data_IF_793391063618
#
_entry.id   IF_793391063618
#
_cell.length_a   1.000
_cell.length_b   1.000
_cell.length_c   1.000
_cell.angle_alpha   90.00
_cell.angle_beta   90.00
_cell.angle_gamma   90.00
#
_symmetry.space_group_name_H-M   'P 1'
#
loop_
_entity.id
_entity.type
_entity.pdbx_description
1 polymer ?
#
# COMPACT_ATOMS: atom_id res chain seq x y z
N UNK A 1 3.23 -6.88 0.14
CA UNK A 1 3.46 -6.90 -0.78
C UNK A 1 4.69 -6.75 -1.09
N UNK A 2 5.32 -6.08 -1.05
CA UNK A 2 7.11 -5.35 -1.23
C UNK A 2 7.90 -7.01 -1.22
N UNK A 3 7.98 -7.24 -0.28
CA UNK A 3 8.76 -8.31 0.22
C UNK A 3 8.37 -9.58 -0.58
N UNK A 4 7.38 -9.72 -0.94
CA UNK A 4 6.90 -11.23 -1.94
C UNK A 4 7.26 -10.37 -3.40
N UNK A 5 7.30 -8.99 -3.60
CA UNK A 5 8.28 -8.98 -5.25
C UNK A 5 9.38 -9.04 -4.91
N UNK A 6 10.20 -8.74 -4.07
CA UNK A 6 11.75 -9.02 -4.04
C UNK A 6 11.82 -10.77 -4.21
N UNK A 7 11.12 -11.43 -2.98
CA UNK A 7 11.39 -13.10 -3.40
C UNK A 7 11.18 -13.42 -4.67
N UNK A 8 9.97 -13.15 -5.32
CA UNK A 8 9.46 -13.86 -6.66
C UNK A 8 10.55 -13.40 -7.50
N UNK A 9 10.78 -12.42 -7.46
CA UNK A 9 11.22 -11.89 -8.91
C UNK A 9 13.08 -11.67 -8.77
N UNK A 10 13.49 -12.38 -7.30
CA UNK A 10 15.24 -11.99 -6.90
C UNK A 10 15.73 -10.59 -6.83
N UNK A 11 14.74 -10.09 -6.62
CA UNK A 11 15.19 -7.83 -6.67
C UNK A 11 15.14 -7.31 -5.72
N UNK A 12 15.62 -6.01 -5.41
CA UNK A 12 15.50 -5.00 -4.55
C UNK A 12 14.59 -3.86 -5.46
N UNK A 13 13.56 -3.52 -4.49
CA UNK A 13 12.64 -2.81 -5.13
C UNK A 13 13.52 -1.48 -5.83
N UNK A 14 14.01 -0.92 -5.31
CA UNK A 14 14.81 -0.07 -6.68
C UNK A 14 15.07 -0.83 -7.92
N UNK A 15 15.78 -1.82 -8.13
CA UNK A 15 15.89 -2.49 -9.43
C UNK A 15 14.41 -2.54 -10.34
N UNK A 16 13.72 -3.20 -9.45
CA UNK A 16 12.40 -3.50 -9.56
C UNK A 16 11.40 -2.24 -10.56
N UNK A 17 11.87 -1.26 -10.15
CA UNK A 17 11.65 0.74 -10.22
C UNK A 17 12.27 0.82 -11.65
N UNK A 18 13.44 0.19 -11.55
CA UNK A 18 14.43 0.43 -12.61
C UNK A 18 14.03 -0.33 -14.03
N UNK A 19 13.51 -1.93 -13.46
CA UNK A 19 13.71 -2.74 -14.54
C UNK A 19 12.19 -2.89 -15.12
N UNK A 20 11.16 -1.95 -14.65
CA UNK A 20 10.05 -1.37 -14.76
C UNK A 20 9.28 0.39 -14.72
N UNK A 21 10.44 0.88 -15.77
CA UNK A 21 10.33 2.47 -15.14
C UNK A 21 8.87 2.79 -15.48
N UNK A 22 7.67 2.08 -16.24
CA UNK A 22 6.28 2.28 -16.21
C UNK A 22 5.62 1.25 -15.49
N UNK A 23 4.29 2.41 -14.53
CA UNK A 23 3.95 1.95 -13.69
C UNK A 23 3.09 0.93 -13.85
N UNK A 24 2.13 0.84 -15.28
CA UNK A 24 1.19 -0.02 -16.02
C UNK A 24 2.17 -1.43 -15.91
N UNK A 25 3.00 -1.79 -16.25
CA UNK A 25 3.75 -2.81 -15.73
C UNK A 25 3.97 -3.47 -14.64
N UNK A 26 4.16 -2.62 -13.77
CA UNK A 26 4.51 -3.30 -12.11
C UNK A 26 3.42 -2.70 -11.47
N UNK A 27 2.20 -2.53 -11.86
CA UNK A 27 0.44 -2.52 -11.48
C UNK A 27 0.53 -4.19 -12.01
N UNK A 28 0.38 -4.01 -12.80
CA UNK A 28 0.33 -5.98 -13.67
C UNK A 28 0.96 -6.79 -12.92
N UNK A 29 2.12 -6.94 -12.76
CA UNK A 29 2.83 -7.52 -11.79
C UNK A 29 2.29 -7.73 -10.17
N UNK A 30 2.36 -6.35 -9.82
CA UNK A 30 1.69 -6.61 -8.66
C UNK A 30 0.43 -7.21 -8.17
N UNK A 31 -0.46 -6.60 -9.12
CA UNK A 31 -1.96 -7.63 -9.38
C UNK A 31 -1.63 -9.09 -9.42
N UNK A 32 -0.85 -9.20 -10.48
CA UNK A 32 -0.75 -10.80 -10.20
C UNK A 32 -0.78 -11.86 -9.32
N UNK A 33 0.53 -10.73 -8.16
CA UNK A 33 1.19 -11.67 -7.29
C UNK A 33 0.33 -11.40 -6.04
N UNK A 34 -0.58 -10.61 -6.42
CA UNK A 34 -1.51 -10.05 -4.87
C UNK A 34 -2.57 -11.10 -5.78
N UNK A 35 -3.49 -11.85 -6.41
CA UNK A 35 -3.82 -13.12 -7.10
C UNK A 35 -3.37 -14.52 -6.41
N UNK A 36 -2.02 -14.45 -7.12
CA UNK A 36 -1.34 -15.91 -6.73
C UNK A 36 -1.43 -16.00 -5.11
N UNK A 37 -1.00 -14.90 -4.23
CA UNK A 37 -1.07 -14.99 -2.84
C UNK A 37 -2.43 -15.67 -2.17
N UNK A 38 -3.68 -14.50 -2.96
CA UNK A 38 -5.13 -15.39 -2.22
C UNK A 38 -5.52 -17.16 -2.97
N UNK A 39 -4.35 -17.37 -3.84
CA UNK A 39 -4.77 -18.72 -4.38
C UNK A 39 -3.81 -20.00 -3.76
N UNK A 40 -2.86 -19.62 -3.03
CA UNK A 40 -1.50 -20.01 -2.47
C UNK A 40 -2.05 -20.16 -1.28
N UNK A 41 -2.46 -19.36 -0.69
CA UNK A 41 -2.68 -19.31 1.13
C UNK A 41 -4.20 -19.32 0.96
N UNK A 42 -4.36 -21.20 1.92
CA UNK A 42 -5.83 -20.97 2.02
C UNK A 42 -6.28 -21.24 3.30
N UNK A 43 -5.35 -20.50 4.34
CA UNK A 43 -5.33 -19.46 5.70
C UNK A 43 -5.86 -18.17 5.68
N UNK A 44 -6.37 -18.07 6.97
CA UNK A 44 -6.79 -16.59 7.14
C UNK A 44 -4.85 -15.50 7.09
N UNK A 45 -5.29 -14.78 6.13
CA UNK A 45 -4.03 -13.73 6.21
C UNK A 45 -4.48 -12.55 5.97
N UNK A 46 -3.63 -11.76 6.44
CA UNK A 46 -3.18 -10.21 6.17
C UNK A 46 -2.35 -10.12 5.21
N UNK A 47 -2.15 -8.97 4.02
CA UNK A 47 -1.61 -8.37 3.24
C UNK A 47 -1.75 -6.91 3.07
N UNK A 48 -0.48 -6.25 3.23
CA UNK A 48 -0.53 -5.07 3.51
C UNK A 48 0.35 -4.65 2.12
N UNK A 49 -0.61 -4.00 1.28
CA UNK A 49 -0.90 -4.26 -0.24
C UNK A 49 -0.17 -2.42 -1.02
N UNK A 50 1.43 -2.63 -1.42
CA UNK A 50 2.08 -0.97 -1.76
C UNK A 50 0.54 -1.06 -2.88
N UNK A 51 0.84 0.46 -3.31
CA UNK A 51 -0.21 1.17 -4.20
C UNK A 51 -0.37 0.11 -5.79
N UNK A 52 -1.77 -0.08 -6.15
CA UNK A 52 -1.78 -0.59 -7.42
C UNK A 52 -2.12 0.71 -7.97
N UNK A 53 -2.06 1.44 -8.83
CA UNK A 53 -2.60 2.85 -9.85
C UNK A 53 -3.28 2.16 -10.82
N UNK A 54 -3.75 1.02 -11.25
CA UNK A 54 -4.85 0.80 -12.03
C UNK A 54 -5.80 -0.41 -11.52
N UNK A 55 -7.08 0.41 -11.21
CA UNK A 55 -7.68 -0.26 -10.68
C UNK A 55 -8.32 -2.18 -11.30
N UNK A 56 -8.54 -1.89 -12.57
CA UNK A 56 -8.42 -3.04 -13.75
C UNK A 56 -7.14 -4.13 -13.06
N UNK A 57 -6.21 -4.06 -12.42
CA UNK A 57 -5.36 -5.21 -11.81
C UNK A 57 -5.70 -5.36 -10.80
N UNK A 58 -6.62 -4.89 -10.06
CA UNK A 58 -6.81 -5.73 -8.36
C UNK A 58 -8.41 -5.82 -7.86
N UNK A 59 -9.63 -4.76 -8.82
CA UNK A 59 -10.97 -4.69 -8.73
C UNK A 59 -11.53 -6.03 -9.14
N UNK A 60 -11.33 -7.05 -9.31
CA UNK A 60 -11.72 -8.50 -9.99
C UNK A 60 -11.31 -9.44 -8.21
N UNK A 61 -10.62 -9.20 -7.22
CA UNK A 61 -10.09 -9.59 -6.56
C UNK A 61 -10.88 -9.09 -5.23
N UNK A 62 -11.33 -7.61 -5.19
CA UNK A 62 -12.49 -7.04 -4.00
C UNK A 62 -13.61 -7.69 -4.34
N UNK A 63 -14.49 -8.44 -5.56
CA UNK A 63 -15.26 -8.96 -5.75
C UNK A 63 -15.79 -10.60 -5.06
N UNK A 64 -14.56 -10.74 -4.53
CA UNK A 64 -14.28 -12.39 -3.85
C UNK A 64 -15.24 -12.23 -2.29
N UNK A 65 -15.46 -13.28 -2.16
CA UNK A 65 -16.58 -13.49 -1.02
C UNK A 65 -15.41 -13.41 0.40
N UNK A 66 -14.83 -13.61 0.16
CA UNK A 66 -13.33 -14.02 1.10
C UNK A 66 -12.31 -12.99 1.64
N UNK A 67 -12.50 -11.90 0.84
CA UNK A 67 -11.66 -10.98 0.91
C UNK A 67 -11.96 -9.68 1.32
N UNK A 68 -11.48 -8.87 2.89
CA UNK A 68 -12.03 -7.62 3.02
C UNK A 68 -10.96 -7.23 2.59
N UNK A 69 -11.45 -6.70 1.95
CA UNK A 69 -10.07 -4.97 1.40
C UNK A 69 -10.66 -4.02 2.08
N UNK A 70 -9.28 -3.11 2.86
CA UNK A 70 -9.75 -1.41 3.54
C UNK A 70 -8.55 -0.80 3.04
N UNK A 71 -8.94 0.39 2.71
CA UNK A 71 -7.91 1.49 2.56
C UNK A 71 -7.48 2.03 3.50
N UNK A 72 -6.59 2.44 3.74
CA UNK A 72 -5.96 3.03 4.56
C UNK A 72 -5.93 4.43 3.99
N UNK A 73 -5.99 5.26 4.90
CA UNK A 73 -6.14 6.71 4.96
C UNK A 73 -5.51 7.65 5.95
N UNK A 74 -4.44 9.03 5.31
CA UNK A 74 -4.27 9.92 6.14
C UNK A 74 -4.26 11.12 5.70
N UNK A 75 -3.67 12.38 6.11
CA UNK A 75 -3.43 13.15 5.67
C UNK A 75 -1.81 13.33 5.47
N UNK A 76 -1.75 14.24 4.51
CA UNK A 76 -0.64 14.39 3.53
C UNK A 76 0.76 14.52 4.80
N UNK A 77 0.51 15.23 5.78
CA UNK A 77 1.60 15.85 7.02
C UNK A 77 1.47 14.39 7.76
N UNK A 78 0.96 13.55 7.64
CA UNK A 78 1.07 12.44 8.69
C UNK A 78 1.87 11.39 7.73
N UNK A 79 1.42 11.33 6.55
CA UNK A 79 2.02 10.18 5.56
C UNK A 79 3.56 10.95 5.47
N UNK A 80 3.70 11.78 5.56
CA UNK A 80 5.44 12.68 4.94
C UNK A 80 6.02 12.32 6.68
N UNK A 81 4.95 12.33 8.06
CA UNK A 81 5.69 12.22 9.31
C UNK A 81 6.38 10.78 8.78
N UNK A 82 5.91 9.42 8.26
CA UNK A 82 5.81 8.13 8.25
C UNK A 82 6.81 7.80 7.28
N UNK A 83 7.35 8.67 6.69
CA UNK A 83 8.34 8.13 5.50
C UNK A 83 9.44 8.10 5.62
N UNK A 84 9.64 6.58 5.14
CA UNK A 84 11.34 5.73 5.44
C UNK A 84 12.01 6.05 3.77
N UNK A 85 12.84 6.51 4.04
CA UNK A 85 13.88 6.01 3.19
C UNK A 85 15.10 5.33 2.65
N UNK A 86 15.04 4.11 1.15
CA UNK A 86 16.24 2.98 1.30
C UNK A 86 16.97 3.88 -0.09
N UNK A 87 18.71 3.06 0.29
CA UNK A 87 18.87 2.96 -0.92
C UNK A 87 19.34 2.22 -1.84
N UNK A 88 19.31 2.05 -2.90
CA UNK A 88 19.22 0.79 -4.07
C UNK A 88 19.31 -0.85 -3.35
N UNK A 89 19.88 -0.77 -2.21
CA UNK A 89 19.60 -2.43 -1.64
C UNK A 89 18.76 -2.36 -0.67
N UNK A 90 17.72 -1.33 -0.27
CA UNK A 90 16.56 -1.21 -0.08
C UNK A 90 16.66 -1.42 2.24
N UNK A 91 17.99 -0.76 2.25
CA UNK A 91 18.10 -0.60 3.69
C UNK A 91 17.93 1.00 3.69
N UNK A 92 17.55 0.92 4.89
CA UNK A 92 16.91 2.41 6.06
C UNK A 92 17.47 2.92 5.87
N UNK A 93 17.70 4.50 4.95
CA UNK A 93 18.50 5.64 5.37
C UNK A 93 17.73 6.81 6.30
N UNK A 94 18.79 6.87 7.29
CA UNK A 94 17.91 7.79 8.08
C UNK A 94 18.64 9.34 8.04
N UNK A 95 17.75 9.91 7.20
CA UNK A 95 18.12 11.71 6.96
C UNK A 95 16.67 12.58 7.17
N UNK A 96 16.21 12.50 7.90
CA UNK A 96 15.78 13.45 8.60
C UNK A 96 15.77 14.97 8.24
N UNK A 97 17.23 15.51 7.91
CA UNK A 97 17.83 16.76 7.65
C UNK A 97 17.27 17.05 6.19
N UNK A 98 17.41 16.19 5.45
CA UNK A 98 17.05 16.50 3.65
C UNK A 98 15.64 15.98 3.75
N UNK A 99 14.76 15.30 4.48
CA UNK A 99 13.56 15.35 4.43
C UNK A 99 13.05 16.46 5.07
N UNK A 100 13.34 17.02 5.84
CA UNK A 100 12.96 18.11 6.60
C UNK A 100 13.33 19.54 5.60
N UNK A 101 14.41 19.94 4.79
CA UNK A 101 14.14 20.41 4.22
C UNK A 101 13.68 20.75 2.33
N UNK A 102 13.30 19.19 2.14
CA UNK A 102 12.19 19.27 1.16
C UNK A 102 10.89 18.88 1.41
N UNK A 103 10.58 19.28 2.65
CA UNK A 103 8.77 18.70 3.09
C UNK A 103 8.04 19.61 1.69
N UNK A 104 7.97 20.60 1.49
CA UNK A 104 6.98 21.36 0.93
C UNK A 104 6.91 20.47 -0.43
N UNK A 105 7.98 19.81 -1.39
CA UNK A 105 7.93 18.70 -2.29
C UNK A 105 7.24 17.49 -1.95
N UNK A 106 7.80 16.82 -0.66
CA UNK A 106 7.02 15.72 -0.57
C UNK A 106 5.85 16.06 -0.22
N UNK A 107 5.29 17.16 0.24
CA UNK A 107 3.20 17.09 0.42
C UNK A 107 3.16 17.18 -0.70
N UNK A 108 3.72 17.90 -1.84
CA UNK A 108 3.23 18.21 -3.07
C UNK A 108 2.82 16.90 -3.82
N UNK A 109 3.88 15.81 -3.55
CA UNK A 109 4.08 14.59 -4.20
C UNK A 109 3.01 13.79 -3.57
N UNK A 110 2.76 13.41 -2.11
CA UNK A 110 1.86 13.06 -1.39
C UNK A 110 0.28 13.62 -1.99
N UNK A 111 0.52 14.45 -2.02
CA UNK A 111 -0.99 15.14 -2.52
C UNK A 111 -1.72 14.94 -3.84
N UNK A 112 -0.94 14.95 -4.29
CA UNK A 112 -0.82 14.57 -6.25
C UNK A 112 -1.29 12.81 -5.95
N UNK A 113 -0.47 11.93 -5.22
CA UNK A 113 -0.58 10.37 -5.09
C UNK A 113 -2.16 10.41 -4.49
N UNK A 114 -2.24 11.08 -3.78
CA UNK A 114 -3.64 10.71 -2.96
C UNK A 114 -4.63 11.23 -3.82
N UNK A 115 -4.83 12.08 -4.16
CA UNK A 115 -5.89 12.68 -5.37
C UNK A 115 -6.13 11.78 -6.62
N UNK A 116 -4.89 11.18 -7.36
CA UNK A 116 -4.91 10.15 -8.18
C UNK A 116 -5.28 8.64 -7.60
N UNK A 117 -4.62 8.41 -6.67
CA UNK A 117 -5.63 6.85 -5.92
C UNK A 117 -6.73 7.13 -5.57
N UNK A 118 -7.90 8.42 -5.20
CA UNK A 118 -9.20 8.12 -5.22
C UNK A 118 -10.29 7.83 -6.25
N UNK A 119 -9.55 7.89 -7.00
CA UNK A 119 -10.33 7.36 -8.51
C UNK A 119 -10.17 5.91 -8.67
N UNK A 120 -9.23 5.28 -8.44
CA UNK A 120 -8.75 4.06 -8.62
C UNK A 120 -9.10 3.30 -7.38
N UNK A 121 -9.39 3.50 -6.15
CA UNK A 121 -9.62 3.13 -4.94
C UNK A 121 -11.00 3.29 -4.82
N UNK A 122 -11.84 4.08 -5.42
CA UNK A 122 -13.52 3.99 -5.62
C UNK A 122 -14.13 2.99 -4.61
N UNK A 123 -13.89 1.81 -5.67
CA UNK A 123 -13.92 0.44 -5.43
C UNK A 123 -13.79 -0.01 -3.93
N UNK A 124 -13.16 0.27 -3.23
CA UNK A 124 -12.51 0.05 -2.00
C UNK A 124 -13.67 0.26 -0.83
N UNK A 125 -14.58 -0.31 -0.24
CA UNK A 125 -15.77 0.79 0.54
C UNK A 125 -15.32 0.96 1.82
N UNK A 126 -15.00 0.08 2.62
CA UNK A 126 -14.29 -0.17 3.36
C UNK A 126 -12.58 1.03 3.86
N UNK A 127 -13.21 2.58 4.37
CA UNK A 127 -11.92 3.26 4.40
C UNK A 127 -12.05 3.20 6.13
N UNK A 128 -9.97 3.53 6.41
CA UNK A 128 -9.89 3.76 7.30
C UNK A 128 -8.87 5.40 7.75
N UNK A 129 -9.10 5.75 8.51
CA UNK A 129 -8.31 7.11 8.38
C UNK A 129 -7.26 6.98 9.55
N UNK A 130 -5.92 6.84 9.78
CA UNK A 130 -5.21 6.61 10.68
C UNK A 130 -5.07 7.51 11.54
N UNK A 131 -4.97 8.85 11.21
CA UNK A 131 -5.33 10.17 11.94
C UNK A 131 -4.24 10.01 12.39
N UNK A 132 -2.85 9.59 12.48
CA UNK A 132 -1.66 9.82 13.22
C UNK A 132 -1.51 8.49 14.56
N UNK A 133 -2.77 7.89 14.71
CA UNK A 133 -2.41 7.00 16.10
C UNK A 133 -1.50 5.96 15.93
N UNK A 134 -1.25 4.92 17.18
CA UNK A 134 0.00 4.33 17.28
C UNK A 134 -0.59 3.33 16.74
N UNK A 135 0.38 2.33 16.23
CA UNK A 135 0.13 1.02 15.14
C UNK A 135 -0.88 0.36 16.12
N UNK A 136 -0.32 0.39 17.52
CA UNK A 136 -1.61 -0.40 18.60
C UNK A 136 -2.65 -0.21 18.59
N UNK A 137 -2.83 1.28 17.92
CA UNK A 137 -4.88 1.82 18.57
C UNK A 137 -5.30 1.56 16.78
N UNK A 138 -4.69 1.67 16.06
CA UNK A 138 -4.86 1.58 14.58
C UNK A 138 -4.99 -0.35 14.76
N UNK A 139 -4.58 -1.58 15.08
CA UNK A 139 -5.10 -2.56 15.02
C UNK A 139 -6.39 -2.76 15.59
N UNK A 140 -6.15 -2.41 16.77
CA UNK A 140 -7.11 -2.94 17.96
C UNK A 140 -8.61 -2.04 17.03
N UNK A 141 -8.58 -0.72 16.37
CA UNK A 141 -10.17 -0.34 15.51
C UNK A 141 -10.35 -1.13 14.34
N UNK A 142 -8.86 -1.36 13.27
CA UNK A 142 -9.18 -2.23 12.12
C UNK A 142 -9.64 -3.64 12.76
N UNK A 143 -9.00 -4.28 14.32
CA UNK A 143 -10.37 -6.04 14.57
C UNK A 143 -11.46 -5.54 14.85
N UNK A 144 -11.85 -4.71 15.15
CA UNK A 144 -13.45 -4.13 16.17
C UNK A 144 -13.84 -3.21 14.00
N UNK A 145 -13.11 -2.97 13.77
CA UNK A 145 -13.62 -2.99 12.24
C UNK A 145 -13.76 -4.07 10.99
N UNK A 146 -13.64 -4.93 10.91
CA UNK A 146 -13.36 -5.87 10.64
C UNK A 146 -14.54 -7.18 11.21
N UNK A 147 -14.55 -7.60 12.10
CA UNK A 147 -15.61 -7.74 13.37
C UNK A 147 -16.98 -7.29 12.58
N UNK A 148 -16.86 -6.14 12.48
CA UNK A 148 -18.42 -5.26 12.20
C UNK A 148 -19.00 -5.91 10.58
N UNK A 149 -17.64 -6.32 9.91
CA UNK A 149 -18.02 -6.03 8.34
C UNK A 149 -18.31 -7.35 8.68
N UNK A 150 -17.93 -8.31 8.91
CA UNK A 150 -18.01 -9.69 8.63
C UNK A 150 -18.86 -10.37 9.76
N UNK A 151 -20.14 -9.84 10.43
CA UNK A 151 -21.13 -9.83 11.08
C UNK A 151 -22.04 -9.14 10.02
N UNK A 152 -21.90 -8.49 8.67
CA UNK A 152 -23.00 -8.18 7.62
C UNK A 152 -23.09 -9.49 6.73
#
# INVERSE_FOLDING_TARGET
MDEEIKKRLHTTLERFIHDYPYSDERCKIKGKILGDLLEEYKENIVIAVSPIYYARNFNFLLDLEQVIAIELQDTEEHIFQRLVFTDDEDNICKDDIYKSLHKDYYIKEIHEDIVYARKTFKKIENKYFINNQSVDQVVDDLIVMIKNISMK
#
